data_IF_501185864460
#
_entry.id   IF_501185864460
#
_cell.length_a   1.000
_cell.length_b   1.000
_cell.length_c   1.000
_cell.angle_alpha   90.00
_cell.angle_beta   90.00
_cell.angle_gamma   90.00
#
_symmetry.space_group_name_H-M   'P 1'
#
loop_
_entity.id
_entity.type
_entity.pdbx_description
1 polymer ?
#
# COMPACT_ATOMS: atom_id res chain seq x y z
N UNK A 1 11.50 -6.37 -29.08
CA UNK A 1 12.63 -5.74 -28.65
C UNK A 1 12.38 -4.23 -28.18
N UNK A 2 11.84 -3.75 -27.09
CA UNK A 2 11.81 -2.18 -27.22
C UNK A 2 12.90 -0.89 -27.75
N UNK A 3 13.70 -0.17 -28.28
CA UNK A 3 14.47 0.18 -28.72
C UNK A 3 14.11 2.15 -28.03
N UNK A 4 14.61 2.11 -26.94
CA UNK A 4 14.45 3.48 -26.14
C UNK A 4 15.27 4.39 -26.30
N UNK A 5 15.37 5.82 -27.14
CA UNK A 5 16.04 6.69 -26.90
C UNK A 5 15.97 7.90 -25.91
N UNK A 6 16.74 7.94 -24.79
CA UNK A 6 16.43 8.91 -24.05
C UNK A 6 17.20 9.92 -24.12
N UNK A 7 15.67 11.30 -24.53
CA UNK A 7 16.12 12.73 -25.53
C UNK A 7 16.28 13.65 -24.17
N UNK A 8 15.99 12.95 -23.34
CA UNK A 8 16.68 14.49 -22.00
C UNK A 8 16.68 13.44 -20.61
N UNK A 9 17.72 13.86 -19.84
CA UNK A 9 18.03 13.80 -18.26
C UNK A 9 17.33 14.78 -17.25
N UNK A 10 16.85 14.23 -16.52
CA UNK A 10 16.11 15.44 -15.62
C UNK A 10 16.88 15.16 -14.74
N UNK A 11 18.32 14.90 -14.45
CA UNK A 11 19.15 14.85 -13.46
C UNK A 11 18.44 14.91 -11.89
N UNK A 12 19.02 14.81 -10.63
CA UNK A 12 18.53 14.78 -9.58
C UNK A 12 17.50 15.57 -9.20
N UNK A 13 16.25 14.74 -8.99
CA UNK A 13 15.23 15.48 -8.55
C UNK A 13 14.91 15.93 -7.18
N UNK A 14 14.39 16.36 -6.91
CA UNK A 14 14.01 16.83 -5.07
C UNK A 14 12.57 16.20 -5.05
N UNK A 15 12.56 15.11 -3.82
CA UNK A 15 11.30 14.60 -3.25
C UNK A 15 10.00 14.66 -3.91
N UNK A 16 9.61 14.14 -4.29
CA UNK A 16 7.89 14.73 -5.22
C UNK A 16 7.64 13.35 -5.65
N UNK A 17 6.04 13.80 -6.23
CA UNK A 17 5.62 13.09 -7.10
C UNK A 17 5.49 14.07 -8.34
N UNK A 18 6.00 13.10 -9.48
CA UNK A 18 6.13 13.53 -10.91
C UNK A 18 5.31 12.53 -11.66
N UNK A 19 4.98 13.85 -12.91
CA UNK A 19 3.97 13.01 -13.67
C UNK A 19 5.14 13.62 -15.59
N UNK A 20 5.50 12.13 -15.84
CA UNK A 20 6.06 12.40 -17.23
C UNK A 20 5.01 12.09 -18.33
N UNK A 21 4.91 13.40 -19.36
CA UNK A 21 3.93 13.08 -20.27
C UNK A 21 5.02 12.79 -21.80
N UNK A 22 4.69 11.88 -22.13
CA UNK A 22 4.86 11.35 -23.56
C UNK A 22 4.75 11.12 -24.73
N UNK A 23 5.16 10.72 -26.06
CA UNK A 23 4.40 10.49 -27.24
C UNK A 23 5.66 9.41 -27.62
N UNK A 24 4.96 8.60 -27.89
CA UNK A 24 5.32 7.21 -28.31
C UNK A 24 4.75 6.38 -30.13
N UNK A 25 5.69 5.76 -30.46
CA UNK A 25 4.78 5.29 -31.87
C UNK A 25 5.56 3.43 -31.49
N UNK A 26 4.62 2.70 -31.70
CA UNK A 26 5.20 1.31 -31.38
C UNK A 26 5.37 0.77 -32.74
N UNK A 27 6.42 -0.12 -32.61
CA UNK A 27 6.62 -0.86 -33.80
C UNK A 27 7.13 -2.32 -33.32
N UNK A 28 6.86 -3.78 -34.04
CA UNK A 28 6.52 -4.87 -33.25
C UNK A 28 7.83 -5.60 -34.23
N UNK A 29 8.22 -6.59 -33.53
CA UNK A 29 9.65 -7.49 -34.23
C UNK A 29 8.63 -8.31 -34.87
N UNK A 30 9.11 -9.05 -35.94
CA UNK A 30 8.35 -9.70 -37.11
C UNK A 30 9.51 -10.72 -37.03
N UNK A 31 8.60 -11.80 -37.75
CA UNK A 31 8.83 -13.70 -37.17
C UNK A 31 9.59 -13.76 -37.92
N UNK A 32 10.18 -13.12 -39.23
CA UNK A 32 11.24 -12.97 -40.06
C UNK A 32 12.33 -12.17 -39.76
N UNK A 33 12.95 -11.75 -38.51
CA UNK A 33 13.86 -10.74 -38.49
C UNK A 33 13.52 -9.55 -38.79
N UNK A 34 14.07 -8.36 -37.92
CA UNK A 34 13.61 -6.94 -37.92
C UNK A 34 12.61 -6.56 -37.44
N UNK A 35 12.77 -5.28 -37.56
CA UNK A 35 11.14 -4.45 -36.50
C UNK A 35 10.43 -4.05 -38.24
N UNK A 36 8.60 -4.62 -37.83
CA UNK A 36 8.01 -3.69 -38.86
C UNK A 36 8.68 -2.26 -38.92
N UNK A 37 7.68 -1.53 -40.12
CA UNK A 37 7.54 -0.75 -40.32
C UNK A 37 6.87 0.39 -39.13
N UNK A 38 7.65 1.45 -38.39
CA UNK A 38 5.85 2.49 -37.51
C UNK A 38 5.07 2.17 -38.62
N UNK A 39 3.78 1.79 -37.98
CA UNK A 39 2.39 1.49 -38.99
C UNK A 39 1.47 2.49 -37.89
N UNK A 40 1.56 2.70 -36.58
CA UNK A 40 0.87 2.70 -35.52
C UNK A 40 0.60 4.39 -35.44
N UNK A 41 -0.70 4.98 -35.42
CA UNK A 41 -0.14 6.54 -34.67
C UNK A 41 0.27 6.86 -33.68
N UNK A 42 1.26 7.77 -33.31
CA UNK A 42 1.73 8.48 -32.23
C UNK A 42 0.50 8.18 -31.19
N UNK A 43 0.92 7.17 -29.67
CA UNK A 43 0.15 7.27 -28.61
C UNK A 43 0.75 8.37 -28.20
N UNK A 44 -0.28 9.23 -27.13
CA UNK A 44 0.57 10.03 -25.82
C UNK A 44 0.46 9.36 -24.56
N UNK A 45 0.63 9.11 -23.60
CA UNK A 45 0.94 8.70 -22.56
C UNK A 45 1.50 9.32 -21.62
N UNK A 46 1.25 8.96 -20.12
CA UNK A 46 1.79 9.45 -18.99
C UNK A 46 2.24 8.00 -17.89
N UNK A 47 3.39 8.53 -17.37
CA UNK A 47 4.00 7.82 -16.09
C UNK A 47 3.90 9.03 -15.15
N UNK A 48 3.33 8.31 -13.94
CA UNK A 48 3.04 8.93 -12.30
C UNK A 48 4.72 8.16 -11.85
N UNK A 49 5.75 8.61 -11.48
CA UNK A 49 6.71 8.27 -10.40
C UNK A 49 6.83 9.08 -9.02
N UNK A 50 7.11 8.51 -8.11
CA UNK A 50 7.68 8.61 -6.75
C UNK A 50 9.17 9.08 -6.86
N UNK A 51 9.91 9.98 -6.21
CA UNK A 51 11.30 10.36 -5.83
C UNK A 51 11.03 10.38 -4.38
N UNK A 52 11.94 9.39 -3.67
CA UNK A 52 12.06 9.59 -2.21
C UNK A 52 12.98 10.15 -1.75
N UNK A 53 12.33 10.36 -0.10
CA UNK A 53 13.53 10.79 0.94
C UNK A 53 13.87 9.50 1.30
N UNK A 54 15.28 8.88 1.48
CA UNK A 54 15.99 8.36 1.92
C UNK A 54 15.82 8.01 3.53
N UNK A 55 15.51 9.09 3.94
CA UNK A 55 16.06 9.49 5.46
C UNK A 55 14.77 9.30 6.26
N UNK A 56 13.35 9.41 5.57
CA UNK A 56 12.19 9.43 6.18
C UNK A 56 11.42 8.08 6.16
N UNK A 57 12.19 7.35 5.87
CA UNK A 57 11.38 5.27 5.70
C UNK A 57 11.88 5.17 6.99
N UNK A 58 10.65 4.37 7.26
CA UNK A 58 10.96 2.77 7.97
C UNK A 58 9.75 1.89 7.89
N UNK A 59 10.15 0.51 8.27
CA UNK A 59 8.99 -0.63 8.03
C UNK A 59 8.40 -0.43 9.19
N UNK A 60 7.16 -1.08 8.87
CA UNK A 60 5.76 -1.31 9.10
C UNK A 60 6.10 -3.08 9.84
N UNK A 61 6.22 -3.47 10.54
CA UNK A 61 6.35 -4.89 11.38
C UNK A 61 5.38 -5.50 10.97
N UNK A 62 4.83 -6.53 10.57
CA UNK A 62 4.05 -7.38 10.57
C UNK A 62 3.75 -8.59 12.14
N UNK A 63 2.93 -8.59 12.80
CA UNK A 63 3.20 -9.64 14.07
C UNK A 63 2.04 -10.89 13.44
N UNK A 64 1.61 -11.71 14.15
CA UNK A 64 0.67 -12.61 14.33
C UNK A 64 -0.19 -12.89 15.39
N UNK A 65 -1.31 -13.55 15.92
CA UNK A 65 -1.64 -14.03 17.14
C UNK A 65 -2.64 -15.09 16.65
N UNK A 66 -1.83 -16.41 17.25
CA UNK A 66 -2.15 -17.49 16.71
C UNK A 66 -3.39 -18.22 17.40
N UNK A 67 -3.67 -17.99 18.25
CA UNK A 67 -5.40 -18.59 19.21
C UNK A 67 -6.80 -17.72 18.40
N UNK A 68 -6.45 -16.41 18.00
CA UNK A 68 -7.11 -15.43 17.62
C UNK A 68 -7.27 -15.57 15.68
N UNK A 69 -6.19 -15.93 15.04
CA UNK A 69 -6.01 -15.85 13.77
C UNK A 69 -6.12 -14.50 13.85
N UNK A 70 -5.27 -13.66 14.17
CA UNK A 70 -5.16 -12.11 13.75
C UNK A 70 -3.81 -11.62 13.87
N UNK A 71 -3.91 -10.71 12.97
CA UNK A 71 -2.87 -10.17 12.16
C UNK A 71 -2.62 -8.74 12.46
N UNK A 72 -1.62 -7.95 12.96
CA UNK A 72 -1.11 -6.73 13.48
C UNK A 72 -0.30 -5.95 12.69
N UNK A 73 -0.19 -4.71 12.37
CA UNK A 73 0.94 -3.90 11.76
C UNK A 73 1.10 -2.77 12.26
N UNK A 74 2.59 -2.74 12.80
CA UNK A 74 2.87 -1.13 13.61
C UNK A 74 4.44 -0.86 13.12
N UNK A 75 4.58 0.40 12.88
CA UNK A 75 5.95 0.98 12.75
C UNK A 75 5.94 1.61 13.73
N UNK A 76 5.37 1.78 14.75
CA UNK A 76 5.86 2.27 16.28
C UNK A 76 7.14 1.70 16.90
N UNK A 77 8.37 1.91 17.13
CA UNK A 77 9.19 1.52 18.08
C UNK A 77 8.67 1.13 19.38
N UNK A 78 8.10 1.72 19.90
CA UNK A 78 7.60 1.16 21.37
C UNK A 78 6.48 0.11 20.90
N UNK A 79 5.65 -0.16 20.23
CA UNK A 79 4.69 -0.80 20.39
C UNK A 79 5.64 -2.09 19.66
N UNK A 80 6.37 -1.73 18.81
CA UNK A 80 7.39 -3.42 18.11
C UNK A 80 8.01 -3.74 19.51
N UNK A 81 8.82 -2.73 20.24
CA UNK A 81 9.52 -3.25 21.21
C UNK A 81 8.62 -4.29 22.46
N UNK A 82 7.24 -3.60 22.99
CA UNK A 82 6.48 -4.42 23.50
C UNK A 82 6.11 -6.28 22.93
N UNK A 83 6.14 -6.01 21.86
CA UNK A 83 5.53 -7.33 20.97
C UNK A 83 6.77 -8.17 20.97
N UNK A 84 7.97 -7.47 20.41
CA UNK A 84 8.64 -8.49 21.13
C UNK A 84 9.49 -8.75 22.24
N UNK A 85 9.21 -8.01 23.03
CA UNK A 85 9.70 -8.72 24.56
C UNK A 85 8.48 -9.06 25.65
N UNK A 86 7.26 -9.74 24.76
CA UNK A 86 6.13 -10.57 24.81
C UNK A 86 5.85 -9.56 25.97
N UNK A 87 5.97 -8.16 25.96
CA UNK A 87 4.98 -7.53 26.82
C UNK A 87 2.97 -7.52 26.48
N UNK A 88 3.19 -8.20 25.25
CA UNK A 88 1.98 -9.07 24.46
C UNK A 88 1.72 -10.11 24.43
N UNK A 89 1.91 -11.49 25.19
CA UNK A 89 2.14 -12.65 25.16
C UNK A 89 1.36 -13.34 24.26
N UNK A 90 1.69 -14.23 23.21
CA UNK A 90 0.84 -14.58 22.38
C UNK A 90 1.10 -14.17 20.58
N UNK A 91 1.32 -12.83 20.46
CA UNK A 91 2.22 -11.99 19.13
C UNK A 91 3.39 -12.46 18.87
N UNK A 92 3.30 -13.10 17.64
CA UNK A 92 4.44 -13.48 16.91
C UNK A 92 4.90 -12.98 15.66
N UNK A 93 6.15 -12.34 15.30
CA UNK A 93 6.42 -11.66 14.09
C UNK A 93 6.29 -12.80 12.66
N UNK A 94 5.68 -12.48 11.96
CA UNK A 94 5.46 -12.89 10.78
C UNK A 94 6.74 -13.26 9.61
N UNK A 95 7.68 -12.42 9.80
CA UNK A 95 9.07 -12.09 9.01
C UNK A 95 8.43 -11.19 7.45
N UNK A 96 7.05 -10.77 7.79
CA UNK A 96 6.69 -9.97 6.57
C UNK A 96 6.72 -8.35 7.35
N UNK A 97 7.14 -7.50 6.18
CA UNK A 97 6.83 -5.61 6.76
C UNK A 97 6.91 -5.27 5.27
N UNK A 98 6.44 -3.84 5.96
CA UNK A 98 5.79 -2.91 4.64
C UNK A 98 6.34 -1.95 4.85
N UNK A 99 7.41 -1.19 3.46
CA UNK A 99 7.91 -0.10 3.52
C UNK A 99 7.08 0.97 3.93
N UNK A 100 7.08 1.85 4.89
CA UNK A 100 6.09 3.10 5.01
C UNK A 100 6.85 4.33 5.05
N UNK A 101 6.36 5.62 5.07
CA UNK A 101 6.82 7.26 5.47
C UNK A 101 6.67 7.02 6.45
N UNK A 102 7.54 8.07 7.78
CA UNK A 102 7.76 8.40 8.85
C UNK A 102 6.48 9.48 8.96
N UNK A 103 5.69 9.17 10.25
CA UNK A 103 4.11 9.85 10.55
C UNK A 103 4.86 11.40 10.76
N UNK A 104 5.83 11.90 10.88
CA UNK A 104 6.27 13.10 11.19
C UNK A 104 7.12 13.52 9.89
N UNK A 105 7.02 13.32 8.59
CA UNK A 105 8.02 13.59 7.86
C UNK A 105 7.10 14.84 6.67
N UNK A 106 7.06 16.35 7.61
CA UNK A 106 6.08 17.12 7.20
C UNK A 106 6.08 17.81 5.13
N UNK A 107 7.16 17.31 4.55
CA UNK A 107 7.90 17.36 3.66
C UNK A 107 7.65 16.10 2.18
N UNK A 108 7.09 14.99 3.10
CA UNK A 108 6.43 13.95 1.98
C UNK A 108 4.76 14.33 1.93
N UNK A 109 4.55 13.81 0.19
CA UNK A 109 3.80 14.25 -0.51
C UNK A 109 2.92 12.56 -0.35
N UNK A 110 3.31 11.87 0.79
CA UNK A 110 2.34 10.59 1.31
C UNK A 110 1.11 11.10 1.70
N UNK A 111 0.19 10.17 1.87
CA UNK A 111 -1.04 10.54 2.87
C UNK A 111 -0.45 10.16 4.09
N UNK A 112 -1.57 10.52 4.91
CA UNK A 112 -1.38 9.74 6.33
C UNK A 112 -2.34 8.61 6.38
N UNK A 113 -1.85 7.95 7.49
CA UNK A 113 -2.62 6.30 7.41
C UNK A 113 -3.37 6.65 8.75
N UNK A 114 -4.66 6.41 8.96
CA UNK A 114 -5.50 6.49 10.23
C UNK A 114 -5.40 5.00 10.48
N UNK A 115 -5.67 4.72 12.24
CA UNK A 115 -5.57 3.68 12.44
C UNK A 115 -7.17 3.79 13.15
N UNK A 116 -8.01 2.37 13.16
CA UNK A 116 -8.80 2.88 14.24
C UNK A 116 -8.75 0.99 15.02
N UNK A 117 -9.46 1.35 16.04
CA UNK A 117 -9.43 -0.22 16.90
C UNK A 117 -10.90 -0.57 17.01
N UNK A 118 -11.08 -1.45 16.29
CA UNK A 118 -12.81 -2.06 16.87
C UNK A 118 -13.30 -2.20 18.27
N UNK A 119 -14.50 -1.81 18.53
CA UNK A 119 -14.80 -1.38 20.10
C UNK A 119 -15.10 -3.25 20.14
N UNK A 120 -14.57 -3.69 21.12
CA UNK A 120 -14.93 -4.98 21.78
C UNK A 120 -16.37 -5.05 22.45
N UNK A 121 -17.41 -4.25 22.57
CA UNK A 121 -18.48 -4.00 22.99
C UNK A 121 -19.49 -3.90 21.98
N UNK A 122 -18.50 -4.40 21.03
CA UNK A 122 -19.64 -4.78 19.58
C UNK A 122 -19.25 -6.29 18.67
N UNK A 123 -18.09 -6.99 19.61
CA UNK A 123 -17.45 -8.41 18.97
C UNK A 123 -16.12 -7.66 18.55
N UNK A 124 -15.79 -6.56 18.00
CA UNK A 124 -14.46 -6.12 17.04
C UNK A 124 -13.28 -6.25 18.35
N UNK A 125 -12.28 -6.92 17.72
CA UNK A 125 -11.08 -6.93 18.71
C UNK A 125 -10.14 -6.67 17.20
N UNK A 126 -10.02 -5.71 16.70
CA UNK A 126 -8.76 -5.66 15.98
C UNK A 126 -8.56 -4.55 15.43
N UNK A 127 -7.43 -3.84 14.51
CA UNK A 127 -7.08 -2.64 13.63
C UNK A 127 -7.89 -2.69 12.39
N UNK A 128 -7.66 -1.43 12.16
CA UNK A 128 -8.22 -1.23 10.65
C UNK A 128 -7.31 0.16 10.57
N UNK A 129 -7.10 0.05 9.05
CA UNK A 129 -6.18 1.24 8.74
C UNK A 129 -6.47 1.66 6.99
N UNK A 130 -6.10 3.13 7.20
CA UNK A 130 -6.74 3.39 5.68
C UNK A 130 -5.86 4.47 5.26
N UNK A 131 -5.28 5.16 4.33
CA UNK A 131 -4.83 5.72 3.53
C UNK A 131 -5.79 7.19 2.87
N UNK A 132 -6.65 6.53 2.71
CA UNK A 132 -7.43 7.45 1.82
C UNK A 132 -8.46 8.21 3.42
N UNK A 133 -8.51 9.84 2.74
CA UNK A 133 -8.81 10.25 4.11
C UNK A 133 -10.65 10.66 4.30
N UNK A 134 -10.82 10.26 2.74
CA UNK A 134 -12.25 9.98 2.51
C UNK A 134 -12.94 8.25 3.20
N UNK A 135 -11.78 7.72 3.22
CA UNK A 135 -12.58 6.47 4.23
C UNK A 135 -12.06 6.56 5.59
N UNK A 136 -11.40 7.07 5.81
CA UNK A 136 -10.92 7.66 6.85
C UNK A 136 -12.28 8.43 7.86
N UNK A 137 -12.61 9.61 7.40
CA UNK A 137 -14.03 9.94 7.42
C UNK A 137 -14.96 9.74 7.37
N UNK A 138 -15.26 8.38 6.14
CA UNK A 138 -16.70 7.68 6.59
C UNK A 138 -16.49 7.05 7.39
N UNK A 139 -15.61 5.76 8.28
CA UNK A 139 -15.25 5.35 8.94
C UNK A 139 -16.02 5.52 10.47
N UNK A 140 -15.71 7.35 10.33
CA UNK A 140 -15.77 8.13 12.02
C UNK A 140 -17.23 7.88 11.27
N UNK A 141 -17.79 8.91 10.31
CA UNK A 141 -19.24 8.73 10.22
C UNK A 141 -20.36 7.55 10.45
N UNK A 142 -20.19 7.02 9.65
CA UNK A 142 -20.96 5.67 9.38
C UNK A 142 -20.57 5.18 10.41
N UNK A 143 -19.62 4.60 11.71
CA UNK A 143 -19.66 3.52 12.47
C UNK A 143 -18.70 4.05 13.69
N UNK A 144 -19.04 5.25 14.48
CA UNK A 144 -18.27 6.05 15.69
C UNK A 144 -18.75 5.44 16.83
N UNK A 145 -19.63 4.17 16.80
CA UNK A 145 -19.62 3.23 17.96
C UNK A 145 -19.00 1.72 17.72
N UNK A 146 -18.67 1.39 16.82
CA UNK A 146 -17.60 0.47 16.37
C UNK A 146 -16.29 0.51 16.21
N UNK A 147 -16.17 1.41 15.47
CA UNK A 147 -14.57 2.19 15.04
C UNK A 147 -13.98 2.94 15.54
N UNK A 148 -13.34 2.79 16.51
CA UNK A 148 -12.68 4.38 17.49
C UNK A 148 -11.34 4.88 16.55
N UNK A 149 -11.37 5.85 16.50
CA UNK A 149 -9.84 6.52 16.26
C UNK A 149 -9.00 6.58 17.12
N UNK A 150 -7.67 5.81 16.56
CA UNK A 150 -6.66 5.89 17.75
C UNK A 150 -5.44 6.85 17.10
N UNK A 151 -5.24 6.78 16.13
CA UNK A 151 -4.81 7.58 15.62
C UNK A 151 -5.15 8.85 13.84
N UNK A 152 -4.89 9.05 13.99
CA UNK A 152 -5.29 10.16 12.44
C UNK A 152 -4.16 10.02 11.41
N UNK A 153 -2.84 9.52 12.25
CA UNK A 153 -1.24 9.41 11.38
C UNK A 153 -0.71 8.82 12.10
N UNK A 154 -0.53 7.48 12.02
CA UNK A 154 0.05 6.35 12.46
C UNK A 154 1.84 5.93 11.42
N UNK A 155 1.33 6.71 10.63
CA UNK A 155 2.49 6.41 9.24
C UNK A 155 1.51 7.01 7.96
N UNK A 156 2.84 7.47 6.68
CA UNK A 156 2.45 7.96 5.40
C UNK A 156 2.37 6.84 4.51
N UNK A 157 1.42 6.85 3.77
CA UNK A 157 1.53 6.05 2.59
C UNK A 157 0.92 6.77 1.68
N UNK A 158 1.21 6.03 0.20
CA UNK A 158 0.93 6.97 -1.43
C UNK A 158 -0.69 6.05 -1.99
N UNK A 159 -1.48 7.31 -2.32
CA UNK A 159 -2.81 6.20 -2.60
C UNK A 159 -2.06 6.02 -4.03
N UNK A 160 -3.00 4.56 -4.65
CA UNK A 160 -2.79 4.50 -5.98
C UNK A 160 -3.93 5.49 -7.09
N UNK A 161 -4.00 5.27 -8.41
CA UNK A 161 -4.52 5.57 -8.97
C UNK A 161 -6.05 5.38 -8.77
N UNK A 162 -6.82 6.46 -8.20
CA UNK A 162 -8.14 5.84 -7.78
C UNK A 162 -9.11 4.99 -8.74
N UNK A 163 -8.81 5.47 -10.11
CA UNK A 163 -9.85 4.79 -11.32
C UNK A 163 -9.31 3.09 -11.37
N UNK A 164 -8.08 3.00 -11.72
CA UNK A 164 -7.31 1.52 -11.72
C UNK A 164 -6.73 0.69 -10.92
N UNK A 165 -6.21 1.49 -9.57
CA UNK A 165 -5.52 0.62 -8.72
C UNK A 165 -3.91 0.63 -9.00
N UNK A 166 -3.44 1.47 -9.83
CA UNK A 166 -2.28 1.36 -9.96
C UNK A 166 -1.04 2.37 -9.37
N UNK A 167 0.12 1.80 -9.13
CA UNK A 167 0.65 2.25 -7.86
C UNK A 167 1.96 3.03 -8.85
N UNK A 168 1.93 4.51 -8.14
CA UNK A 168 3.13 5.15 -8.95
C UNK A 168 4.08 3.90 -9.22
N UNK A 169 5.09 4.68 -10.38
CA UNK A 169 6.36 3.91 -10.40
C UNK A 169 7.43 3.93 -9.27
N UNK A 170 8.55 2.56 -8.93
CA UNK A 170 8.69 2.66 -8.11
C UNK A 170 7.95 2.31 -6.40
N UNK A 171 6.64 2.60 -6.26
CA UNK A 171 6.00 2.11 -5.20
C UNK A 171 6.01 0.61 -5.46
N UNK A 172 5.52 -0.51 -4.07
CA UNK A 172 4.75 -1.43 -4.21
C UNK A 172 3.38 -1.48 -3.52
N UNK A 173 2.65 -2.16 -4.84
CA UNK A 173 1.23 -1.99 -3.87
C UNK A 173 0.76 -2.85 -3.47
N UNK A 174 0.13 -2.56 -1.85
CA UNK A 174 -0.28 -3.28 -0.54
C UNK A 174 -1.68 -3.87 -1.00
N UNK A 175 -1.94 -4.59 -0.26
CA UNK A 175 -3.46 -5.69 -0.33
C UNK A 175 -3.90 -5.32 0.92
N UNK A 176 -5.05 -4.93 1.15
CA UNK A 176 -5.87 -5.31 2.66
C UNK A 176 -6.78 -6.44 2.60
N UNK A 177 -7.17 -7.62 2.94
CA UNK A 177 -7.97 -8.73 3.29
C UNK A 177 -8.25 -8.53 4.65
N UNK A 178 -9.90 -8.37 4.55
CA UNK A 178 -10.92 -8.70 5.70
C UNK A 178 -11.20 -10.36 5.68
N UNK A 179 -10.92 -10.66 7.00
CA UNK A 179 -11.21 -11.88 7.14
C UNK A 179 -12.63 -12.81 7.29
N UNK A 180 -13.64 -11.63 6.80
CA UNK A 180 -15.15 -12.46 6.63
C UNK A 180 -15.41 -13.18 7.87
N UNK A 181 -15.40 -12.84 9.11
CA UNK A 181 -15.83 -12.98 11.02
C UNK A 181 -15.81 -12.31 11.53
N UNK A 182 -17.29 -12.34 12.52
CA UNK A 182 -17.96 -11.75 13.01
C UNK A 182 -16.58 -10.71 14.52
N UNK A 183 -15.71 -11.37 14.14
CA UNK A 183 -14.50 -10.49 15.21
C UNK A 183 -13.79 -9.76 14.54
N UNK A 184 -13.92 -9.88 13.10
CA UNK A 184 -13.19 -8.89 12.60
C UNK A 184 -11.67 -8.62 12.33
N UNK A 185 -10.72 -9.11 11.66
CA UNK A 185 -9.28 -8.95 11.29
C UNK A 185 -9.14 -8.62 9.40
N UNK A 186 -7.95 -7.53 9.66
CA UNK A 186 -7.12 -6.88 8.36
C UNK A 186 -5.90 -7.63 8.02
N UNK A 187 -5.25 -8.29 7.27
CA UNK A 187 -4.21 -8.13 7.32
C UNK A 187 -3.48 -7.26 5.83
N UNK A 188 -2.33 -6.87 6.49
CA UNK A 188 -2.02 -6.11 4.68
C UNK A 188 -0.64 -6.52 4.44
N UNK A 189 -0.66 -6.80 3.34
CA UNK A 189 0.64 -7.57 2.61
C UNK A 189 0.99 -6.43 1.39
N UNK A 190 2.20 -7.02 0.74
CA UNK A 190 2.89 -6.41 -0.44
C UNK A 190 3.25 -7.76 -1.02
N UNK A 191 2.74 -9.09 -0.71
CA UNK A 191 3.24 -10.19 -1.16
C UNK A 191 1.49 -10.43 -2.08
N UNK A 192 1.66 -10.54 -3.32
CA UNK A 192 0.85 -11.67 -4.22
C UNK A 192 0.53 -12.23 -4.11
N UNK A 193 1.81 -13.67 -3.32
CA UNK A 193 1.91 -14.95 -2.67
C UNK A 193 0.40 -15.13 -1.87
N UNK A 194 0.42 -14.40 -0.74
CA UNK A 194 0.12 -14.14 0.49
C UNK A 194 -1.18 -13.52 0.29
N UNK A 195 -1.70 -12.50 -0.53
CA UNK A 195 -3.24 -12.24 -0.76
C UNK A 195 -3.89 -13.42 -1.54
N UNK A 196 -3.16 -14.09 -2.47
CA UNK A 196 -4.14 -15.30 -2.87
C UNK A 196 -4.19 -16.34 -2.00
N UNK A 197 -3.46 -16.67 -0.87
CA UNK A 197 -3.65 -17.78 0.02
C UNK A 197 -4.71 -17.33 0.91
N UNK A 198 -4.96 -16.03 1.47
CA UNK A 198 -5.78 -15.19 2.46
C UNK A 198 -7.04 -15.15 1.43
N UNK A 199 -7.14 -14.89 -0.07
CA UNK A 199 -8.33 -15.46 -0.61
C UNK A 199 -9.01 -16.59 -0.65
N UNK A 200 -7.93 -17.49 -0.52
CA UNK A 200 -8.20 -19.11 -1.00
C UNK A 200 -8.51 -19.55 0.25
N UNK A 201 -7.87 -18.95 1.38
CA UNK A 201 -8.94 -19.14 2.76
C UNK A 201 -10.19 -18.27 3.63
N UNK A 202 -10.89 -17.71 2.09
CA UNK A 202 -11.97 -16.94 2.29
C UNK A 202 -12.15 -15.55 3.05
N UNK A 203 -11.06 -14.98 2.82
CA UNK A 203 -10.55 -13.32 3.13
C UNK A 203 -11.26 -13.00 2.07
N UNK A 204 -11.70 -11.83 1.87
CA UNK A 204 -12.26 -10.74 0.86
C UNK A 204 -11.14 -9.37 0.51
N UNK A 205 -10.56 -9.18 -0.47
CA UNK A 205 -9.83 -8.68 -0.97
C UNK A 205 -10.65 -7.12 -0.82
N UNK A 206 -9.78 -5.78 -0.05
CA UNK A 206 -10.38 -4.33 -0.20
C UNK A 206 -9.31 -3.60 -1.01
N UNK A 207 -9.80 -2.82 -1.68
CA UNK A 207 -8.78 -1.56 -2.47
C UNK A 207 -9.11 -1.16 -3.60
N UNK A 208 -8.89 -0.43 -4.44
CA UNK A 208 -9.54 0.08 -5.82
C UNK A 208 -8.41 -0.99 -6.83
N UNK A 209 -9.39 -1.13 -8.18
CA UNK A 209 -8.79 -1.39 -9.55
C UNK A 209 -9.50 -3.08 -9.42
N UNK A 210 -8.75 -4.25 -10.31
CA UNK A 210 -9.15 -5.11 -10.50
C UNK A 210 -7.51 -5.81 -9.32
N UNK A 211 -6.84 -5.78 -8.93
CA UNK A 211 -6.47 -5.86 -8.17
C UNK A 211 -6.16 -5.54 -6.56
N UNK A 212 -7.33 -4.67 -6.46
CA UNK A 212 -7.66 -4.74 -5.06
C UNK A 212 -6.40 -3.96 -4.21
N UNK A 213 -6.24 -2.77 -4.78
CA UNK A 213 -5.01 -1.75 -4.04
C UNK A 213 -5.63 -0.87 -2.96
N UNK A 214 -4.86 -1.41 -1.64
CA UNK A 214 -5.38 -0.16 -0.40
C UNK A 214 -4.58 0.97 -0.42
N UNK A 215 -3.24 0.89 -0.42
CA UNK A 215 -2.21 1.93 -0.75
C UNK A 215 -0.81 1.14 -0.93
N UNK A 216 -0.05 2.28 -1.69
CA UNK A 216 1.64 1.97 -1.97
C UNK A 216 2.33 2.56 -1.13
N UNK A 217 3.08 1.18 -0.79
CA UNK A 217 4.71 1.24 0.20
C UNK A 217 5.54 1.76 -0.72
N UNK A 218 6.44 2.54 0.13
CA UNK A 218 8.09 2.22 -0.05
C UNK A 218 8.49 1.29 -0.20
N UNK A 219 9.72 0.95 -1.28
CA UNK A 219 10.51 -0.34 -1.44
C UNK A 219 11.13 -0.97 -0.51
#
# INVERSE_FOLDING_TARGET
MLEYKIDQSLGVLAEGRYAVRYVAQVRYYADAGGFTPYSAPFVAGAWDFVVLNPVSHNSAIEYYYGTLDHYFLTSNPAEISKLDTGGFPGWVRTGQQIGVVTSGDAESTASSVCRFYGNPAKGLNSHFYSASADECAAVIAKYPDAWLLESANVFRSYLPDLTNGACPINLTPVYRLYNNRPDVNHRYTTSIDIKQQMIAAGWIPEGVGPDAVVWCAVP
#
